data_IF_085284915870
#
_entry.id   IF_085284915870
#
_cell.length_a   1.000
_cell.length_b   1.000
_cell.length_c   1.000
_cell.angle_alpha   90.00
_cell.angle_beta   90.00
_cell.angle_gamma   90.00
#
_symmetry.space_group_name_H-M   'P 1'
#
loop_
_entity.id
_entity.type
_entity.pdbx_description
1 polymer ?
#
# COMPACT_ATOMS: atom_id res chain seq x y z
N UNK A 1 -8.14 46.89 42.88
CA UNK A 1 -6.94 46.26 42.58
C UNK A 1 -6.74 44.46 42.12
N UNK A 2 -7.86 44.07 43.46
CA UNK A 2 -8.05 42.63 43.67
C UNK A 2 -8.88 41.99 42.38
N UNK A 3 -9.94 42.31 41.67
CA UNK A 3 -10.21 42.08 40.29
C UNK A 3 -9.37 42.13 39.37
N UNK A 4 -8.30 42.71 38.94
CA UNK A 4 -7.48 42.87 38.02
C UNK A 4 -5.94 41.67 37.97
N UNK A 5 -5.94 40.94 39.36
CA UNK A 5 -4.93 39.97 39.55
C UNK A 5 -5.71 38.89 39.26
N UNK A 6 -7.32 38.81 39.60
CA UNK A 6 -7.97 36.88 38.81
C UNK A 6 -8.18 36.92 37.62
N UNK A 7 -8.01 38.15 36.47
CA UNK A 7 -7.94 38.26 35.22
C UNK A 7 -6.98 37.42 34.74
N UNK A 8 -5.82 37.91 35.49
CA UNK A 8 -4.32 37.84 34.72
C UNK A 8 -4.05 36.02 34.81
N UNK A 9 -4.27 35.76 36.39
CA UNK A 9 -4.02 34.50 36.97
C UNK A 9 -4.80 33.31 35.86
N UNK A 10 -6.39 34.07 35.65
CA UNK A 10 -7.00 33.08 34.81
C UNK A 10 -6.46 33.07 32.99
N UNK A 11 -6.15 34.29 32.61
CA UNK A 11 -5.34 34.20 31.15
C UNK A 11 -4.26 33.26 30.89
N UNK A 12 -3.48 33.19 32.55
CA UNK A 12 -2.47 32.61 32.32
C UNK A 12 -2.53 31.35 32.11
N UNK A 13 -3.63 30.93 33.08
CA UNK A 13 -4.11 28.92 33.37
C UNK A 13 -4.36 28.43 31.79
N UNK A 14 -5.01 29.43 31.21
CA UNK A 14 -5.72 29.22 29.98
C UNK A 14 -4.47 29.04 28.65
N UNK A 15 -3.95 29.66 28.69
CA UNK A 15 -2.61 29.44 27.96
C UNK A 15 -1.61 28.29 28.15
N UNK A 16 -1.45 27.88 29.55
CA UNK A 16 -0.78 26.61 29.91
C UNK A 16 -1.63 26.31 29.86
N UNK A 17 -2.97 25.64 29.51
CA UNK A 17 -3.88 24.67 29.21
C UNK A 17 -3.71 24.26 27.94
N UNK A 18 -3.46 25.53 26.81
CA UNK A 18 -3.87 25.22 25.77
C UNK A 18 -2.35 24.69 24.64
N UNK A 19 -1.27 25.12 25.33
CA UNK A 19 -0.01 24.81 25.33
C UNK A 19 0.49 23.28 25.34
N UNK A 20 -0.17 22.74 26.17
CA UNK A 20 -0.77 21.14 26.42
C UNK A 20 -1.14 20.55 25.90
N UNK A 21 -2.19 20.50 25.54
CA UNK A 21 -3.30 20.35 24.35
C UNK A 21 -2.51 19.97 23.48
N UNK A 22 -1.63 20.98 22.59
CA UNK A 22 -0.92 21.26 21.18
C UNK A 22 0.06 20.82 21.20
N UNK A 23 0.68 20.19 22.40
CA UNK A 23 1.95 19.40 22.66
C UNK A 23 1.87 17.80 22.19
N UNK A 24 0.24 17.42 22.70
CA UNK A 24 -0.10 15.85 22.58
C UNK A 24 -0.48 15.67 21.38
N UNK A 25 -0.73 16.66 19.96
CA UNK A 25 -1.13 16.67 18.86
C UNK A 25 -0.14 16.58 17.57
N UNK A 26 1.00 16.79 18.06
CA UNK A 26 2.31 17.05 17.35
C UNK A 26 3.12 15.21 17.71
N UNK A 27 2.66 14.32 18.46
CA UNK A 27 3.04 13.49 18.71
C UNK A 27 2.51 12.07 18.48
N UNK A 28 1.76 12.58 17.20
CA UNK A 28 1.43 11.02 16.39
C UNK A 28 2.44 10.48 16.00
N UNK A 29 2.77 9.34 17.08
CA UNK A 29 3.80 8.24 16.15
C UNK A 29 2.94 7.80 15.06
N UNK A 30 3.59 8.23 13.95
CA UNK A 30 3.70 7.03 12.49
C UNK A 30 4.49 6.40 12.80
N UNK A 31 4.46 5.26 13.28
CA UNK A 31 5.30 3.88 13.67
C UNK A 31 5.49 3.29 11.82
N UNK A 32 6.20 4.32 11.28
CA UNK A 32 6.43 3.81 9.85
C UNK A 32 6.71 1.84 9.71
N UNK A 33 6.18 1.00 9.76
CA UNK A 33 6.36 -0.43 9.23
C UNK A 33 7.70 -0.57 8.89
N UNK A 34 8.92 -1.83 9.33
CA UNK A 34 9.79 -2.46 8.92
C UNK A 34 9.68 -2.40 7.26
N UNK A 35 10.58 -1.50 6.76
CA UNK A 35 10.30 -1.33 5.28
C UNK A 35 11.47 -2.60 5.21
N UNK A 36 10.82 -3.81 5.15
CA UNK A 36 11.46 -5.16 4.57
C UNK A 36 11.63 -5.38 3.07
N UNK A 37 12.52 -4.78 2.52
CA UNK A 37 13.31 -4.70 1.01
C UNK A 37 12.54 -5.25 0.09
N UNK A 38 11.33 -5.70 -0.22
CA UNK A 38 10.72 -6.75 -1.17
C UNK A 38 10.80 -6.33 -2.36
N UNK A 39 11.64 -7.66 -2.61
CA UNK A 39 12.40 -7.63 -4.13
C UNK A 39 11.37 -7.87 -5.24
N UNK A 40 11.33 -7.13 -6.35
CA UNK A 40 10.45 -7.72 -7.27
C UNK A 40 10.80 -9.01 -7.76
N UNK A 41 12.22 -9.39 -8.28
CA UNK A 41 12.55 -10.76 -8.90
C UNK A 41 12.52 -11.95 -8.10
N UNK A 42 13.01 -11.43 -6.81
CA UNK A 42 12.95 -12.76 -6.20
C UNK A 42 11.54 -12.96 -5.22
N UNK A 43 11.27 -11.98 -4.33
CA UNK A 43 9.81 -11.96 -3.95
C UNK A 43 8.16 -12.05 -4.60
N UNK A 44 8.06 -11.10 -5.69
CA UNK A 44 7.15 -11.20 -6.17
C UNK A 44 6.61 -11.82 -7.25
N UNK A 45 7.71 -11.88 -8.57
CA UNK A 45 7.43 -12.13 -9.68
C UNK A 45 7.15 -14.10 -9.32
N UNK A 46 8.00 -14.72 -8.75
CA UNK A 46 7.47 -16.46 -8.29
C UNK A 46 6.12 -16.39 -8.13
N UNK A 47 5.69 -15.34 -7.32
CA UNK A 47 4.22 -15.98 -7.12
C UNK A 47 3.66 -15.83 -8.56
N UNK A 48 3.80 -14.25 -9.23
CA UNK A 48 2.67 -13.91 -9.97
C UNK A 48 2.97 -15.25 -11.12
N UNK A 49 4.22 -15.52 -11.67
CA UNK A 49 4.70 -16.90 -12.35
C UNK A 49 3.72 -18.34 -12.10
N UNK A 50 4.10 -18.84 -11.07
CA UNK A 50 3.71 -20.02 -10.22
C UNK A 50 2.07 -19.59 -10.36
N UNK A 51 1.17 -18.53 -10.34
CA UNK A 51 -0.10 -18.46 -9.95
C UNK A 51 -0.64 -18.01 -11.52
N UNK A 52 -0.52 -17.12 -12.09
CA UNK A 52 -1.15 -16.06 -12.91
C UNK A 52 -0.51 -16.56 -14.27
N UNK A 53 0.83 -17.49 -14.19
CA UNK A 53 1.44 -17.27 -15.89
C UNK A 53 0.85 -18.18 -17.10
N UNK A 54 -0.23 -19.28 -16.47
CA UNK A 54 -0.66 -20.17 -17.42
C UNK A 54 -1.49 -19.39 -18.39
N UNK A 55 -1.86 -17.87 -17.85
CA UNK A 55 -3.07 -17.03 -18.52
C UNK A 55 -2.39 -15.66 -19.07
N UNK A 56 -1.86 -14.96 -18.55
CA UNK A 56 -0.78 -13.92 -18.57
C UNK A 56 0.67 -13.68 -18.68
N UNK A 57 0.97 -14.79 -19.40
CA UNK A 57 2.45 -15.08 -20.07
C UNK A 57 2.37 -15.47 -21.40
N UNK A 58 3.10 -14.85 -22.60
CA UNK A 58 3.34 -15.67 -23.79
C UNK A 58 2.56 -14.55 -24.31
N UNK A 59 2.01 -15.39 -26.02
CA UNK A 59 2.01 -14.19 -26.74
C UNK A 59 0.21 -14.30 -26.99
N UNK A 60 -0.43 -14.80 -26.30
CA UNK A 60 -1.85 -14.62 -25.73
C UNK A 60 -2.35 -14.93 -24.37
N UNK A 61 -2.46 -13.79 -24.03
CA UNK A 61 -3.22 -13.61 -22.60
C UNK A 61 -4.31 -12.86 -22.51
N UNK A 62 -4.83 -13.20 -21.52
CA UNK A 62 -6.07 -12.68 -20.75
C UNK A 62 -6.21 -11.37 -20.52
N UNK A 63 -7.62 -10.32 -21.20
CA UNK A 63 -7.65 -9.17 -20.96
C UNK A 63 -6.14 -8.18 -21.55
N UNK A 64 -5.61 -8.57 -23.11
CA UNK A 64 -4.33 -7.78 -22.66
C UNK A 64 -2.83 -7.99 -21.87
N UNK A 65 -3.21 -8.13 -20.68
CA UNK A 65 -2.08 -8.48 -19.61
C UNK A 65 -1.14 -9.07 -19.70
N UNK A 66 -0.04 -8.53 -20.42
CA UNK A 66 1.02 -8.83 -20.05
C UNK A 66 1.84 -9.13 -18.66
N UNK A 67 2.16 -10.57 -18.51
CA UNK A 67 3.44 -9.85 -17.07
C UNK A 67 4.55 -10.63 -17.19
N UNK A 68 5.08 -10.62 -18.85
CA UNK A 68 6.55 -11.33 -19.17
C UNK A 68 7.47 -10.70 -18.41
N UNK A 69 7.31 -9.40 -18.60
CA UNK A 69 8.62 -8.48 -17.51
C UNK A 69 7.66 -7.72 -16.97
N UNK A 70 8.49 -6.96 -15.71
CA UNK A 70 8.38 -5.88 -14.91
C UNK A 70 7.77 -4.70 -15.68
N UNK A 71 8.21 -4.12 -17.36
CA UNK A 71 7.55 -3.11 -17.73
C UNK A 71 6.00 -3.87 -18.54
N UNK A 72 6.30 -4.94 -18.86
CA UNK A 72 4.65 -5.09 -19.52
C UNK A 72 3.76 -5.62 -18.08
N UNK A 73 3.87 -5.66 -16.99
CA UNK A 73 3.13 -5.91 -15.82
C UNK A 73 2.80 -4.21 -15.04
N UNK A 74 3.75 -3.56 -15.25
CA UNK A 74 3.27 -1.83 -15.09
C UNK A 74 2.84 -1.27 -15.91
N UNK A 75 2.60 -1.58 -17.38
CA UNK A 75 2.24 -1.02 -18.60
C UNK A 75 0.51 -1.34 -18.42
N UNK A 76 0.22 -2.42 -17.69
CA UNK A 76 -0.83 -3.08 -17.33
C UNK A 76 -1.90 -3.46 -18.71
N UNK A 77 -2.90 -3.60 -18.82
CA UNK A 77 -3.99 -4.48 -19.63
C UNK A 77 -4.68 -3.37 -20.58
N UNK A 78 -5.36 -3.98 -21.62
CA UNK A 78 -6.19 -3.02 -22.37
C UNK A 78 -7.36 -2.49 -21.55
N UNK A 79 -7.37 -2.27 -20.54
CA UNK A 79 -8.66 -1.65 -19.77
C UNK A 79 -7.54 -0.58 -18.53
N UNK A 80 -6.40 -0.86 -18.56
CA UNK A 80 -5.79 0.52 -17.86
C UNK A 80 -4.84 -0.15 -16.70
N UNK A 81 -3.96 0.41 -16.30
CA UNK A 81 -3.24 0.10 -15.41
C UNK A 81 -3.68 -1.16 -14.30
N UNK A 82 -2.80 -2.22 -14.21
CA UNK A 82 -4.19 -2.89 -13.03
C UNK A 82 -2.80 -2.34 -11.77
N UNK A 83 -1.53 -1.92 -11.67
CA UNK A 83 -0.78 -1.90 -10.27
C UNK A 83 -0.79 -0.05 -10.36
N UNK A 84 -0.90 0.65 -9.25
CA UNK A 84 -0.36 1.99 -8.35
C UNK A 84 -0.02 1.68 -7.51
N UNK A 85 1.75 2.07 -8.00
CA UNK A 85 2.44 2.40 -7.33
C UNK A 85 2.59 3.05 -5.89
N UNK A 86 2.40 2.85 -4.85
CA UNK A 86 2.60 3.06 -3.76
C UNK A 86 1.09 2.85 -3.23
N UNK A 87 -0.03 2.35 -4.11
CA UNK A 87 -1.42 2.55 -3.44
C UNK A 87 -1.98 1.28 -3.98
N UNK A 88 -1.78 0.31 -3.10
CA UNK A 88 -2.64 -1.13 -3.25
C UNK A 88 -3.76 -1.20 -3.24
N UNK A 89 -4.39 -0.23 -2.49
CA UNK A 89 -6.35 -0.43 -2.45
C UNK A 89 -6.81 0.24 -3.58
N UNK A 90 -5.70 1.28 -4.16
CA UNK A 90 -6.27 1.81 -5.95
C UNK A 90 -5.85 0.35 -6.89
N UNK A 91 -5.42 -0.69 -6.38
CA UNK A 91 -4.49 -0.94 -7.57
C UNK A 91 -5.53 -2.69 -7.63
N UNK A 92 -5.93 -2.82 -9.10
CA UNK A 92 -6.63 -3.79 -9.52
C UNK A 92 -6.55 -4.87 -9.05
N UNK A 93 -5.35 -5.22 -8.93
CA UNK A 93 -4.41 -6.52 -8.71
C UNK A 93 -5.02 -6.99 -7.29
N UNK A 94 -4.10 -5.82 -6.61
CA UNK A 94 -4.85 -6.29 -5.13
C UNK A 94 -6.29 -6.61 -4.80
N UNK A 95 -7.11 -6.04 -5.47
CA UNK A 95 -8.31 -5.95 -5.12
C UNK A 95 -8.41 -7.53 -5.90
N UNK A 96 -8.02 -8.14 -7.25
CA UNK A 96 -9.15 -9.05 -7.96
C UNK A 96 -8.51 -10.18 -6.78
N UNK A 97 -7.12 -10.54 -6.26
CA UNK A 97 -6.74 -11.91 -5.48
C UNK A 97 -7.04 -11.47 -4.27
N UNK A 98 -7.44 -10.09 -3.74
CA UNK A 98 -8.16 -10.01 -2.17
C UNK A 98 -9.47 -10.90 -2.31
N UNK A 99 -10.19 -10.76 -3.23
CA UNK A 99 -11.82 -11.18 -3.43
C UNK A 99 -11.59 -12.91 -3.91
N UNK A 100 -10.57 -13.43 -3.97
CA UNK A 100 -10.02 -14.73 -5.06
C UNK A 100 -10.68 -14.94 -6.15
N UNK A 101 -11.38 -14.09 -6.86
CA UNK A 101 -10.97 -13.88 -8.39
C UNK A 101 -9.99 -14.12 -9.39
N UNK A 102 -8.99 -13.87 -8.96
CA UNK A 102 -7.65 -14.55 -9.51
C UNK A 102 -6.76 -15.16 -8.42
N UNK A 103 -6.21 -16.36 -8.84
CA UNK A 103 -6.14 -16.58 -10.47
C UNK A 103 -7.71 -17.89 -10.63
N UNK A 104 -8.40 -17.33 -12.28
CA UNK A 104 -10.16 -17.26 -12.28
C UNK A 104 -9.75 -19.06 -12.22
N UNK A 105 -8.65 -19.83 -12.29
CA UNK A 105 -8.38 -21.25 -12.27
C UNK A 105 -7.26 -21.62 -11.75
N UNK A 106 -7.40 -22.38 -10.60
CA UNK A 106 -6.35 -23.36 -9.75
C UNK A 106 -6.24 -22.34 -8.76
N UNK A 107 -4.99 -22.80 -7.89
CA UNK A 107 -4.83 -22.55 -6.74
C UNK A 107 -4.91 -21.14 -6.34
N UNK A 108 -5.08 -20.36 -5.22
CA UNK A 108 -5.83 -19.08 -4.80
C UNK A 108 -4.26 -18.62 -3.99
N UNK A 109 -4.17 -17.74 -4.14
CA UNK A 109 -2.85 -16.81 -3.53
C UNK A 109 -3.04 -16.82 -1.85
N UNK A 110 -2.22 -17.65 -0.72
CA UNK A 110 -2.54 -17.59 0.49
C UNK A 110 -2.35 -16.37 0.91
N UNK A 111 -3.21 -16.02 2.03
CA UNK A 111 -3.07 -14.35 2.97
C UNK A 111 -1.45 -13.77 2.75
N UNK A 112 -0.58 -14.85 3.15
CA UNK A 112 0.99 -14.39 3.25
C UNK A 112 1.17 -13.96 1.41
N UNK A 113 1.39 -14.42 0.43
CA UNK A 113 0.90 -14.16 -0.81
C UNK A 113 0.99 -12.99 -1.24
N UNK A 114 -0.36 -12.75 -1.01
CA UNK A 114 -1.15 -11.53 -1.24
C UNK A 114 -0.54 -10.44 -0.68
N UNK A 115 0.01 -10.66 0.63
CA UNK A 115 0.74 -9.36 1.85
C UNK A 115 1.75 -9.14 0.85
N UNK A 116 2.59 -10.02 0.58
CA UNK A 116 4.40 -9.44 -0.05
C UNK A 116 3.90 -9.11 -0.96
N UNK A 117 2.48 -9.17 -2.10
CA UNK A 117 2.58 -8.44 -3.31
C UNK A 117 1.82 -7.27 -2.79
N UNK A 118 1.02 -6.94 -2.08
CA UNK A 118 0.67 -5.72 -1.20
C UNK A 118 1.38 -4.68 -0.63
N UNK A 119 2.39 -5.25 -0.15
CA UNK A 119 3.24 -4.67 0.70
C UNK A 119 4.45 -4.14 -0.45
N UNK A 120 4.76 -4.76 -1.66
CA UNK A 120 5.92 -4.39 -2.59
C UNK A 120 4.66 -3.18 -2.94
N UNK A 121 3.38 -3.10 -3.32
CA UNK A 121 2.86 -2.32 -4.39
C UNK A 121 2.89 -0.88 -3.29
N UNK A 122 3.23 -1.14 -2.33
CA UNK A 122 2.73 0.44 -1.19
C UNK A 122 4.36 0.83 -1.17
N UNK A 123 4.98 0.02 -1.06
CA UNK A 123 6.72 0.30 -1.16
C UNK A 123 6.71 1.46 -2.63
N UNK A 124 5.95 1.34 -3.29
CA UNK A 124 5.88 1.93 -4.78
C UNK A 124 6.76 1.20 -5.60
N UNK A 125 6.34 -0.59 -5.55
CA UNK A 125 6.38 -1.54 -6.67
C UNK A 125 7.43 -1.12 -7.45
N UNK A 126 8.76 -1.28 -6.99
CA UNK A 126 10.00 -1.01 -7.09
C UNK A 126 10.30 -2.12 -8.10
N UNK A 127 11.08 -2.34 -9.54
CA UNK A 127 12.06 -3.17 -10.02
C UNK A 127 13.72 -2.96 -9.40
N UNK A 128 13.80 -4.18 -8.26
CA UNK A 128 14.48 -4.28 -7.43
C UNK A 128 15.42 -5.64 -7.43
#
# INVERSE_FOLDING_TARGET
MELSMKKQITVLLIALLLVSVFAVLQFGSSRAAPQTNISFANDVYPILESRCGSCHLGEFTSADLHMDTYDDLMNGSENGHVIVPGNAKESILVEKISKGEMPKRGPKLTPAQIQIITDWINAGAQNN
#
